data_IF_219339656824
#
_entry.id   IF_219339656824
#
_cell.length_a   1.000
_cell.length_b   1.000
_cell.length_c   1.000
_cell.angle_alpha   90.00
_cell.angle_beta   90.00
_cell.angle_gamma   90.00
#
_symmetry.space_group_name_H-M   'P 1'
#
loop_
_entity.id
_entity.type
_entity.pdbx_description
1 polymer ?
#
# COMPACT_ATOMS: atom_id res chain seq x y z
N UNK A 1 -7.88 -4.23 23.42
CA UNK A 1 -7.51 -5.66 23.43
C UNK A 1 -7.30 -6.28 24.84
N UNK A 2 -7.49 -7.87 25.37
CA UNK A 2 -6.83 -7.94 26.64
C UNK A 2 -5.46 -8.65 26.27
N UNK A 3 -5.08 -8.96 25.35
CA UNK A 3 -3.58 -8.85 24.50
C UNK A 3 -2.92 -7.61 24.69
N UNK A 4 -3.58 -6.55 24.57
CA UNK A 4 -2.75 -5.08 24.17
C UNK A 4 -2.39 -5.12 25.93
N UNK A 5 -3.56 -4.88 26.40
CA UNK A 5 -3.31 -4.70 28.08
C UNK A 5 -2.08 -5.71 28.84
N UNK A 6 -1.87 -7.07 28.62
CA UNK A 6 -1.58 -7.75 29.28
C UNK A 6 0.08 -7.89 28.56
N UNK A 7 1.01 -7.32 27.12
CA UNK A 7 1.84 -6.66 26.75
C UNK A 7 2.04 -5.40 27.03
N UNK A 8 1.04 -4.59 27.78
CA UNK A 8 1.87 -3.31 27.80
C UNK A 8 2.11 -3.12 29.37
N UNK A 9 1.57 -3.87 30.52
CA UNK A 9 2.31 -4.26 31.33
C UNK A 9 2.88 -4.78 31.95
N UNK A 10 3.37 -6.35 30.79
CA UNK A 10 4.73 -6.99 30.33
C UNK A 10 5.98 -5.98 30.12
N UNK A 11 5.53 -4.82 29.56
CA UNK A 11 6.07 -3.99 28.87
C UNK A 11 7.05 -3.10 30.23
N UNK A 12 6.09 -2.90 31.05
CA UNK A 12 6.62 -2.18 32.54
C UNK A 12 7.46 -2.95 33.18
N UNK A 13 6.82 -4.20 33.51
CA UNK A 13 7.93 -4.99 34.24
C UNK A 13 8.75 -5.74 33.66
N UNK A 14 9.32 -5.54 32.59
CA UNK A 14 10.97 -5.99 32.30
C UNK A 14 11.59 -4.29 31.51
N UNK A 15 11.10 -2.97 31.96
CA UNK A 15 11.46 -1.92 31.15
C UNK A 15 12.93 -1.52 31.98
N UNK A 16 13.15 -2.01 33.09
CA UNK A 16 14.34 -1.87 34.27
C UNK A 16 15.44 -2.83 33.31
N UNK A 17 15.30 -4.06 33.03
CA UNK A 17 15.90 -5.10 31.74
C UNK A 17 16.64 -4.35 30.81
N UNK A 18 15.92 -3.40 30.34
CA UNK A 18 16.08 -2.36 28.77
C UNK A 18 16.67 -1.46 29.14
N UNK A 19 16.96 -0.76 30.93
CA UNK A 19 17.51 0.21 31.43
C UNK A 19 16.65 1.61 30.97
N UNK A 20 14.97 1.10 30.57
CA UNK A 20 14.42 2.23 31.04
C UNK A 20 13.43 2.69 32.22
N UNK A 21 13.46 3.44 32.34
CA UNK A 21 12.77 4.17 33.82
C UNK A 21 12.35 6.07 33.74
N UNK A 22 11.31 5.76 34.02
CA UNK A 22 10.71 7.75 33.89
C UNK A 22 11.76 8.51 34.66
N UNK A 23 11.44 9.38 34.11
CA UNK A 23 11.88 10.64 35.05
C UNK A 23 11.42 10.83 35.84
N UNK A 24 11.19 12.11 37.24
CA UNK A 24 10.55 12.64 37.70
C UNK A 24 9.91 13.57 37.06
N UNK A 25 10.34 14.63 35.84
CA UNK A 25 9.10 15.34 34.71
C UNK A 25 8.46 14.47 34.26
N UNK A 26 9.15 13.14 33.21
CA UNK A 26 7.84 12.18 32.91
C UNK A 26 6.78 12.18 33.59
N UNK A 27 7.02 11.53 35.09
CA UNK A 27 5.63 11.38 35.60
C UNK A 27 4.92 12.54 36.33
N UNK A 28 5.28 14.26 36.46
CA UNK A 28 4.76 15.25 36.76
C UNK A 28 4.04 15.96 35.54
N UNK A 29 4.95 15.43 34.44
CA UNK A 29 3.88 15.29 33.20
C UNK A 29 2.63 14.61 33.27
N UNK A 30 2.89 13.61 33.13
CA UNK A 30 2.07 12.45 33.57
C UNK A 30 0.51 12.52 34.08
N UNK A 31 0.90 12.93 36.02
CA UNK A 31 0.52 13.27 36.47
C UNK A 31 -0.87 14.87 36.20
N UNK A 32 -0.35 15.84 35.48
CA UNK A 32 -0.53 16.91 34.84
C UNK A 32 -1.53 16.81 34.03
N UNK A 33 -1.46 15.91 33.01
CA UNK A 33 -2.31 15.40 31.73
C UNK A 33 -3.18 14.99 32.17
N UNK A 34 -3.20 13.55 33.51
CA UNK A 34 -4.19 12.57 34.18
C UNK A 34 -4.61 13.69 34.98
N UNK A 35 -4.81 15.03 35.48
CA UNK A 35 -5.69 15.84 36.34
C UNK A 35 -6.08 16.49 34.85
N UNK A 36 -5.45 17.47 34.31
CA UNK A 36 -6.52 18.37 32.90
C UNK A 36 -7.32 17.39 32.10
N UNK A 37 -7.04 16.30 32.23
CA UNK A 37 -8.60 14.98 31.65
C UNK A 37 -9.33 15.32 32.51
N UNK A 38 -9.35 14.63 33.96
CA UNK A 38 -10.37 15.28 35.29
C UNK A 38 -11.06 16.11 34.81
N UNK A 39 -10.55 17.27 35.14
CA UNK A 39 -10.84 18.27 34.94
C UNK A 39 -12.07 18.75 33.73
N UNK A 40 -10.94 18.05 32.68
CA UNK A 40 -11.85 18.51 31.55
C UNK A 40 -13.40 17.95 31.41
N UNK A 41 -12.94 16.25 31.73
CA UNK A 41 -14.52 15.58 31.52
C UNK A 41 -15.33 15.56 32.77
N UNK A 42 -15.12 15.77 33.54
CA UNK A 42 -15.48 15.80 35.06
C UNK A 42 -16.51 15.12 35.42
N UNK A 43 -16.43 14.76 36.72
CA UNK A 43 -16.92 14.13 37.68
C UNK A 43 -17.76 12.61 37.40
N UNK A 44 -18.88 13.02 36.38
CA UNK A 44 -19.60 11.74 36.24
C UNK A 44 -19.32 11.49 34.72
N UNK A 45 -18.29 11.55 34.03
CA UNK A 45 -17.26 10.78 32.91
C UNK A 45 -16.27 10.10 33.96
N UNK A 46 -15.65 10.32 35.07
CA UNK A 46 -14.74 9.49 35.34
C UNK A 46 -15.49 8.55 36.56
N UNK A 47 -16.26 8.64 37.02
CA UNK A 47 -17.38 7.85 37.85
C UNK A 47 -18.01 6.65 36.38
N UNK A 48 -18.07 7.25 35.26
CA UNK A 48 -18.67 5.90 34.31
C UNK A 48 -17.18 5.24 34.16
N UNK A 49 -16.71 5.88 33.57
CA UNK A 49 -15.27 5.12 33.22
C UNK A 49 -14.75 4.52 34.47
N UNK A 50 -15.07 4.41 36.02
CA UNK A 50 -14.83 3.54 36.50
C UNK A 50 -12.83 4.19 37.52
N UNK A 51 -12.88 4.99 36.65
CA UNK A 51 -11.03 5.67 36.73
C UNK A 51 -10.90 6.79 37.92
N UNK A 52 -10.02 6.67 38.41
CA UNK A 52 -8.94 8.24 39.36
C UNK A 52 -8.39 8.56 38.37
N UNK A 53 -8.14 9.94 38.76
CA UNK A 53 -6.99 10.60 38.35
C UNK A 53 -5.34 9.85 38.39
N UNK A 54 -5.29 9.04 39.87
CA UNK A 54 -4.35 8.02 39.22
C UNK A 54 -4.30 7.00 37.95
N UNK A 55 -5.43 6.22 38.28
CA UNK A 55 -5.15 5.34 36.96
C UNK A 55 -4.80 5.67 35.55
N UNK A 56 -5.80 7.18 35.49
CA UNK A 56 -5.23 8.02 34.17
C UNK A 56 -3.52 8.22 34.21
N UNK A 57 -3.40 8.37 35.09
CA UNK A 57 -1.40 8.60 35.39
C UNK A 57 -0.81 7.21 34.97
N UNK A 58 -1.31 6.47 36.22
CA UNK A 58 -0.81 5.51 35.20
C UNK A 58 -0.89 4.65 34.09
N UNK A 59 -1.77 4.86 33.42
CA UNK A 59 -2.24 4.40 32.08
C UNK A 59 -0.99 5.44 30.84
N UNK A 60 -1.13 7.16 31.50
CA UNK A 60 0.08 7.26 31.05
C UNK A 60 1.16 7.52 30.93
N UNK A 61 1.96 7.02 32.62
CA UNK A 61 3.00 6.85 32.65
C UNK A 61 3.65 4.78 31.86
N UNK A 62 2.43 3.99 31.80
CA UNK A 62 2.43 3.02 30.73
C UNK A 62 2.56 3.38 29.35
N UNK A 63 2.31 4.66 29.23
CA UNK A 63 1.83 4.60 27.50
C UNK A 63 3.60 5.41 27.05
N UNK A 64 4.13 6.01 27.97
CA UNK A 64 5.50 6.79 27.53
C UNK A 64 6.79 5.50 28.15
N UNK A 65 6.78 4.65 28.79
CA UNK A 65 7.45 3.29 28.71
C UNK A 65 7.34 2.20 27.18
N UNK A 66 6.13 2.20 26.85
CA UNK A 66 5.27 1.33 25.40
C UNK A 66 6.46 2.36 24.85
N UNK A 67 6.41 3.75 24.80
CA UNK A 67 7.10 4.69 23.26
C UNK A 67 8.78 4.29 23.92
N UNK A 68 9.16 4.10 25.02
CA UNK A 68 10.61 4.44 25.13
C UNK A 68 11.35 2.61 24.87
N UNK A 69 10.42 1.59 25.11
CA UNK A 69 11.22 0.31 25.34
C UNK A 69 10.99 -0.20 24.10
N UNK A 70 10.76 0.15 22.96
CA UNK A 70 10.92 -0.35 21.63
C UNK A 70 12.47 0.18 20.83
N UNK A 71 13.36 1.27 21.13
CA UNK A 71 13.92 1.48 20.38
C UNK A 71 15.38 0.12 21.20
N UNK A 72 15.25 -0.06 22.53
CA UNK A 72 16.12 -0.84 23.08
C UNK A 72 15.72 -1.92 22.60
N UNK A 73 14.64 -2.77 22.20
CA UNK A 73 13.99 -3.98 22.08
C UNK A 73 14.92 -4.44 20.78
N UNK A 74 14.71 -3.46 19.65
CA UNK A 74 15.20 -3.44 17.98
C UNK A 74 16.71 -3.37 17.94
N UNK A 75 17.43 -2.67 19.30
CA UNK A 75 18.91 -2.42 19.17
C UNK A 75 19.90 -3.09 17.84
N UNK A 76 19.61 -4.28 18.23
CA UNK A 76 20.16 -5.94 17.99
C UNK A 76 19.80 -6.08 16.64
N UNK A 77 18.79 -5.64 16.01
CA UNK A 77 18.09 -5.98 15.49
C UNK A 77 19.14 -6.22 13.42
N UNK A 78 19.58 -6.91 13.26
CA UNK A 78 20.42 -7.46 12.11
C UNK A 78 19.84 -5.76 10.92
N UNK A 79 20.31 -4.95 10.47
CA UNK A 79 20.14 -4.26 9.51
C UNK A 79 20.75 -4.00 8.10
N UNK A 80 21.58 -4.79 8.57
CA UNK A 80 22.73 -5.52 6.58
C UNK A 80 21.50 -6.37 6.08
N UNK A 81 21.13 -5.29 4.88
CA UNK A 81 20.37 -6.10 3.71
C UNK A 81 21.01 -6.00 2.46
N UNK A 82 21.78 -7.41 2.28
CA UNK A 82 22.55 -7.14 0.85
C UNK A 82 21.28 -6.49 -0.83
N UNK A 83 21.84 -6.53 -1.82
CA UNK A 83 21.02 -6.48 -3.21
C UNK A 83 20.98 -8.16 -3.65
N UNK A 84 21.06 -8.80 -3.13
CA UNK A 84 20.54 -10.59 -3.38
C UNK A 84 19.71 -10.46 -2.50
N UNK A 85 19.96 -10.17 -1.34
CA UNK A 85 18.36 -10.24 -0.61
C UNK A 85 17.20 -9.91 -0.83
N UNK A 86 17.34 -8.10 -1.36
CA UNK A 86 16.69 -7.25 -1.84
C UNK A 86 15.92 -7.15 -2.96
N UNK A 87 16.29 -7.71 -3.71
CA UNK A 87 16.44 -7.56 -5.33
C UNK A 87 14.51 -7.57 -5.47
N UNK A 88 14.83 -6.26 -6.80
CA UNK A 88 13.19 -6.17 -7.37
C UNK A 88 13.72 -6.21 -8.41
N UNK A 89 12.88 -6.87 -9.70
CA UNK A 89 12.97 -6.84 -10.87
C UNK A 89 11.43 -6.12 -11.13
N UNK A 90 11.35 -5.30 -12.22
CA UNK A 90 10.54 -4.13 -12.76
C UNK A 90 10.28 -4.93 -14.59
N UNK A 91 8.72 -5.14 -14.40
CA UNK A 91 8.60 -5.70 -16.20
C UNK A 91 7.42 -4.70 -16.45
N UNK A 92 7.09 -4.33 -17.84
CA UNK A 92 5.79 -3.91 -18.41
C UNK A 92 5.15 -5.35 -19.39
N UNK A 93 3.81 -5.23 -19.20
CA UNK A 93 3.18 -6.55 -19.83
C UNK A 93 1.92 -5.88 -19.46
N UNK A 94 1.16 -6.60 -20.80
CA UNK A 94 0.19 -6.54 -21.38
C UNK A 94 -0.84 -7.92 -20.93
N UNK A 95 -2.39 -7.77 -20.46
CA UNK A 95 -2.88 -9.03 -19.50
C UNK A 95 -4.27 -8.92 -20.64
N UNK A 96 -4.48 -10.57 -21.21
CA UNK A 96 -5.27 -10.90 -22.22
C UNK A 96 -5.89 -11.53 -21.41
N UNK A 97 -7.38 -11.26 -20.88
CA UNK A 97 -8.21 -12.16 -19.95
C UNK A 97 -8.80 -13.02 -20.62
N UNK A 98 -8.72 -14.60 -19.68
CA UNK A 98 -9.67 -15.47 -20.27
C UNK A 98 -10.72 -15.63 -19.15
N UNK A 99 -10.68 -15.00 -18.25
CA UNK A 99 -12.42 -15.30 -17.41
C UNK A 99 -13.13 -14.93 -18.34
N UNK A 100 -14.00 -15.98 -17.91
CA UNK A 100 -15.50 -15.84 -18.31
C UNK A 100 -16.47 -14.41 -18.56
N UNK A 101 -17.04 -13.92 -19.09
CA UNK A 101 -17.79 -12.80 -18.50
C UNK A 101 -19.37 -13.32 -18.53
N UNK A 102 -20.47 -14.17 -19.19
CA UNK A 102 -21.17 -14.40 -18.83
C UNK A 102 -21.45 -15.20 -17.37
N UNK A 103 -22.66 -14.96 -17.20
CA UNK A 103 -22.81 -15.67 -16.15
C UNK A 103 -24.03 -16.46 -16.11
N UNK A 104 -24.55 -17.75 -15.73
CA UNK A 104 -25.52 -18.75 -15.66
C UNK A 104 -26.76 -18.23 -15.01
N UNK A 105 -27.73 -19.07 -15.10
CA UNK A 105 -28.89 -18.74 -14.19
C UNK A 105 -28.89 -18.72 -12.58
N UNK A 106 -27.50 -19.34 -12.18
CA UNK A 106 -27.42 -19.29 -10.60
C UNK A 106 -26.53 -18.35 -10.52
N UNK A 107 -26.00 -17.35 -11.28
CA UNK A 107 -24.88 -16.13 -11.00
C UNK A 107 -23.20 -16.44 -11.28
N UNK A 108 -23.26 -17.79 -11.47
CA UNK A 108 -21.84 -18.14 -11.50
C UNK A 108 -21.14 -17.62 -12.85
N UNK A 109 -20.20 -17.57 -13.14
CA UNK A 109 -19.53 -16.80 -13.88
C UNK A 109 -19.20 -18.10 -14.99
N UNK A 110 -19.34 -18.27 -16.30
CA UNK A 110 -19.38 -19.60 -17.50
C UNK A 110 -18.11 -19.14 -17.97
N UNK A 111 -17.18 -20.53 -17.78
CA UNK A 111 -15.77 -20.52 -18.21
C UNK A 111 -15.67 -20.28 -19.84
N UNK A 112 -14.78 -20.22 -20.37
CA UNK A 112 -14.57 -19.59 -21.55
C UNK A 112 -14.26 -20.67 -22.54
N UNK A 113 -14.98 -21.32 -23.56
CA UNK A 113 -14.09 -22.62 -24.57
C UNK A 113 -12.75 -22.76 -25.02
N UNK A 114 -12.34 -23.80 -25.38
CA UNK A 114 -10.98 -23.69 -25.57
C UNK A 114 -10.62 -22.64 -26.78
N UNK A 115 -11.63 -22.65 -27.58
CA UNK A 115 -11.56 -22.10 -28.97
C UNK A 115 -11.85 -20.41 -28.72
N UNK A 116 -12.95 -20.02 -27.58
CA UNK A 116 -12.52 -18.31 -27.10
C UNK A 116 -10.90 -18.24 -26.78
N UNK A 117 -10.60 -19.22 -25.74
CA UNK A 117 -9.22 -19.32 -25.22
C UNK A 117 -7.81 -18.72 -26.51
N UNK A 118 -8.53 -19.84 -27.63
CA UNK A 118 -7.41 -19.32 -28.15
C UNK A 118 -7.74 -18.48 -29.34
N UNK A 119 -8.84 -17.91 -29.46
CA UNK A 119 -9.00 -16.40 -29.99
C UNK A 119 -8.05 -15.98 -28.93
N UNK A 120 -8.18 -15.31 -27.62
CA UNK A 120 -7.42 -14.65 -26.59
C UNK A 120 -5.93 -14.75 -26.86
N UNK A 121 -5.19 -16.14 -27.28
CA UNK A 121 -4.04 -16.01 -27.45
C UNK A 121 -3.56 -15.78 -28.24
N UNK A 122 -3.91 -15.78 -29.61
CA UNK A 122 -4.13 -14.91 -31.10
C UNK A 122 -3.76 -13.67 -30.81
N UNK A 123 -4.75 -12.90 -30.06
CA UNK A 123 -4.78 -11.27 -29.80
C UNK A 123 -3.18 -11.15 -28.81
N UNK A 124 -3.11 -11.65 -27.98
CA UNK A 124 -1.46 -11.99 -27.18
C UNK A 124 -0.33 -11.75 -28.38
N UNK A 125 -0.78 -12.88 -29.18
CA UNK A 125 0.46 -13.24 -29.87
C UNK A 125 0.14 -12.21 -31.03
N UNK A 126 -0.22 -11.44 -31.68
CA UNK A 126 -0.98 -9.86 -32.29
C UNK A 126 -0.04 -9.02 -31.62
N UNK A 127 0.00 -8.47 -30.12
CA UNK A 127 0.72 -7.69 -29.84
C UNK A 127 2.27 -8.21 -30.09
N UNK A 128 2.70 -9.17 -29.37
CA UNK A 128 3.95 -9.49 -29.07
C UNK A 128 4.27 -9.26 -30.72
N UNK A 129 3.58 -9.68 -31.90
CA UNK A 129 4.35 -9.03 -32.89
C UNK A 129 4.41 -7.41 -33.13
N UNK A 130 3.52 -7.09 -32.73
CA UNK A 130 3.69 -5.43 -33.01
C UNK A 130 4.99 -4.94 -32.43
N UNK A 131 5.16 -5.86 -31.41
CA UNK A 131 6.27 -5.33 -30.33
C UNK A 131 7.59 -5.34 -31.00
N UNK A 132 7.57 -6.80 -31.58
CA UNK A 132 9.14 -7.14 -32.26
C UNK A 132 9.28 -6.30 -33.96
N UNK A 133 8.27 -5.83 -33.93
CA UNK A 133 8.10 -4.90 -35.64
C UNK A 133 8.40 -3.47 -35.39
N UNK A 134 7.96 -3.26 -33.70
CA UNK A 134 8.61 -2.02 -33.15
C UNK A 134 10.20 -1.70 -33.67
N UNK A 135 10.06 -0.25 -33.95
CA UNK A 135 11.68 0.29 -34.33
C UNK A 135 12.45 0.22 -33.31
N UNK A 136 12.21 -0.01 -31.82
CA UNK A 136 13.13 -0.35 -30.82
C UNK A 136 12.29 -0.95 -29.73
N UNK A 137 12.22 -2.40 -29.91
CA UNK A 137 11.46 -3.49 -28.65
C UNK A 137 11.58 -2.66 -27.42
N UNK A 138 12.95 -2.93 -26.60
CA UNK A 138 13.28 -2.51 -25.35
C UNK A 138 12.65 -1.42 -24.60
N UNK A 139 12.71 -0.05 -25.96
CA UNK A 139 11.66 1.01 -25.23
C UNK A 139 10.76 1.24 -25.71
N UNK A 140 10.14 0.24 -26.43
CA UNK A 140 8.36 0.82 -27.03
C UNK A 140 7.19 0.34 -25.69
N UNK A 141 6.57 1.70 -26.00
CA UNK A 141 5.82 1.53 -25.14
C UNK A 141 4.02 0.94 -25.11
N UNK A 142 4.03 -0.22 -24.67
CA UNK A 142 3.46 -0.90 -24.36
C UNK A 142 1.74 -0.59 -24.32
N UNK A 143 1.89 0.82 -23.82
CA UNK A 143 0.18 1.50 -23.64
C UNK A 143 -0.46 2.07 -24.95
N UNK A 144 1.15 2.89 -25.98
CA UNK A 144 0.45 3.25 -27.35
C UNK A 144 0.45 1.58 -28.10
N UNK A 145 0.88 0.72 -27.99
CA UNK A 145 0.97 -0.71 -29.03
C UNK A 145 -0.37 -1.17 -28.39
N UNK A 146 -0.65 -1.56 -26.71
CA UNK A 146 -1.90 -1.81 -26.67
C UNK A 146 -3.02 -0.52 -27.56
N UNK A 147 -2.79 0.53 -27.24
CA UNK A 147 -3.94 1.48 -27.93
C UNK A 147 -3.89 0.96 -29.58
N UNK A 148 -2.82 0.80 -30.15
CA UNK A 148 -2.53 0.66 -32.00
C UNK A 148 -3.67 -0.89 -32.11
N UNK A 149 -3.22 -1.77 -31.19
CA UNK A 149 -4.28 -3.20 -31.64
C UNK A 149 -5.39 -3.07 -31.25
N UNK A 150 -5.74 -2.51 -30.35
CA UNK A 150 -7.28 -2.60 -29.99
C UNK A 150 -7.99 -1.63 -30.86
N UNK A 151 -7.42 -0.59 -31.43
CA UNK A 151 -7.97 0.05 -32.63
C UNK A 151 -8.28 -0.61 -33.48
N UNK A 152 -7.06 -1.44 -34.18
CA UNK A 152 -6.80 -2.35 -35.42
C UNK A 152 -8.04 -3.42 -35.23
N UNK A 153 -8.20 -4.32 -33.71
CA UNK A 153 -9.20 -5.05 -33.22
C UNK A 153 -11.00 -4.11 -33.64
N UNK A 154 -10.96 -3.38 -33.47
CA UNK A 154 -12.38 -2.71 -33.46
C UNK A 154 -12.96 -2.23 -34.99
N UNK A 155 -11.20 -1.86 -35.24
CA UNK A 155 -11.97 -1.48 -36.70
C UNK A 155 -12.40 -3.06 -37.85
N UNK A 156 -11.66 -4.72 -37.34
CA UNK A 156 -12.19 -5.54 -37.83
C UNK A 156 -13.41 -6.00 -37.42
N UNK A 157 -13.76 -5.77 -36.51
CA UNK A 157 -15.23 -6.52 -35.91
C UNK A 157 -16.19 -5.52 -36.47
N UNK A 158 -15.91 -4.11 -36.73
CA UNK A 158 -16.84 -3.23 -37.42
C UNK A 158 -17.12 -3.49 -38.51
N UNK A 159 -16.24 -4.10 -39.17
CA UNK A 159 -16.35 -4.21 -40.72
C UNK A 159 -16.91 -5.88 -41.09
N UNK A 160 -16.52 -6.70 -40.60
CA UNK A 160 -17.51 -8.20 -39.98
C UNK A 160 -18.99 -8.12 -40.00
N UNK A 161 -19.32 -7.15 -38.58
CA UNK A 161 -21.02 -6.95 -38.78
C UNK A 161 -21.42 -6.08 -40.16
N UNK A 162 -20.67 -5.22 -40.70
CA UNK A 162 -21.54 -4.43 -42.38
C UNK A 162 -21.68 -6.00 -43.35
N UNK A 163 -20.84 -6.97 -42.89
CA UNK A 163 -21.10 -7.88 -44.36
C UNK A 163 -22.32 -8.78 -44.15
N UNK A 164 -22.79 -8.34 -43.25
CA UNK A 164 -23.84 -9.60 -42.68
C UNK A 164 -25.64 -8.58 -43.07
N UNK A 165 -25.65 -7.61 -43.39
CA UNK A 165 -26.88 -6.52 -43.12
C UNK A 165 -27.16 -6.79 -45.05
N UNK A 166 -27.39 -7.70 -45.57
CA UNK A 166 -27.92 -7.73 -47.20
C UNK A 166 -28.53 -9.10 -47.25
N UNK A 167 -29.96 -9.03 -46.60
CA UNK A 167 -31.48 -9.77 -47.12
C UNK A 167 -32.51 -9.85 -45.97
N UNK A 168 -33.31 -8.99 -46.49
CA UNK A 168 -34.66 -9.11 -46.41
C UNK A 168 -35.07 -7.73 -45.66
N UNK A 169 -36.13 -6.74 -46.24
CA UNK A 169 -37.14 -6.62 -46.77
C UNK A 169 -38.08 -6.39 -46.13
N UNK A 170 -38.81 -4.73 -45.71
CA UNK A 170 -40.03 -4.42 -45.80
C UNK A 170 -40.82 -5.03 -44.46
N UNK A 171 -41.01 -4.34 -43.63
CA UNK A 171 -42.64 -3.57 -43.45
C UNK A 171 -42.51 -3.32 -42.16
N UNK A 172 -43.06 -1.45 -42.21
CA UNK A 172 -43.93 -1.02 -41.82
C UNK A 172 -44.54 -0.82 -40.41
N UNK A 173 -44.32 0.38 -39.79
CA UNK A 173 -45.76 0.87 -38.19
C UNK A 173 -45.20 0.73 -37.28
N UNK A 174 -45.48 2.08 -36.76
CA UNK A 174 -46.12 2.66 -35.58
C UNK A 174 -45.71 2.49 -34.34
N UNK A 175 -45.83 3.49 -33.73
CA UNK A 175 -46.31 3.96 -32.43
C UNK A 175 -46.49 3.25 -31.30
N UNK A 176 -45.96 3.67 -30.27
CA UNK A 176 -46.43 4.54 -29.01
C UNK A 176 -45.81 4.77 -28.04
N UNK A 177 -45.86 5.79 -27.41
CA UNK A 177 -45.15 6.38 -26.06
C UNK A 177 -45.53 5.61 -24.75
N UNK A 178 -44.92 5.92 -24.13
CA UNK A 178 -44.93 6.22 -21.85
C UNK A 178 -44.36 5.12 -21.27
N UNK A 179 -43.39 5.81 -20.74
CA UNK A 179 -43.04 6.64 -19.53
C UNK A 179 -43.27 5.80 -18.04
N UNK A 180 -42.49 6.40 -17.50
CA UNK A 180 -42.19 6.52 -16.04
C UNK A 180 -41.36 5.24 -15.46
N UNK A 181 -40.15 5.64 -14.34
CA UNK A 181 -40.08 5.74 -13.23
C UNK A 181 -38.96 4.38 -12.71
N UNK A 182 -38.10 5.43 -12.84
CA UNK A 182 -36.74 5.52 -11.43
C UNK A 182 -36.95 4.41 -10.20
N UNK A 183 -35.55 4.78 -9.77
CA UNK A 183 -34.99 4.23 -8.72
C UNK A 183 -34.30 3.12 -8.68
N UNK A 184 -33.18 2.78 -7.95
CA UNK A 184 -32.27 3.95 -6.87
C UNK A 184 -30.93 2.99 -6.66
N UNK A 185 -29.78 3.76 -7.26
CA UNK A 185 -28.58 3.41 -5.96
C UNK A 185 -27.49 2.22 -5.85
N UNK A 186 -26.42 2.49 -6.33
CA UNK A 186 -25.37 2.05 -5.34
C UNK A 186 -24.38 1.35 -5.18
N UNK A 187 -23.16 1.18 -6.02
CA UNK A 187 -22.17 1.60 -5.55
C UNK A 187 -21.25 1.83 -6.14
N UNK A 188 -20.08 2.90 -6.50
CA UNK A 188 -18.84 3.34 -6.60
C UNK A 188 -18.10 2.51 -6.29
N UNK A 189 -16.61 2.18 -7.16
CA UNK A 189 -15.43 2.03 -6.30
C UNK A 189 -14.77 2.62 -7.79
N UNK A 190 -14.30 4.07 -7.51
CA UNK A 190 -13.21 5.03 -8.26
C UNK A 190 -12.30 4.06 -8.48
N UNK A 191 -11.55 4.43 -9.53
CA UNK A 191 -10.24 4.69 -9.91
C UNK A 191 -9.80 5.28 -11.21
N UNK A 192 -9.63 6.67 -10.64
CA UNK A 192 -9.54 7.32 -11.43
C UNK A 192 -8.43 7.62 -12.53
N UNK A 193 -8.81 8.00 -13.90
CA UNK A 193 -8.25 8.39 -14.87
C UNK A 193 -9.18 8.94 -16.20
N UNK A 194 -9.69 10.07 -15.84
CA UNK A 194 -10.07 11.03 -16.95
C UNK A 194 -9.86 11.24 -18.17
N UNK A 195 -10.03 10.04 -19.54
CA UNK A 195 -10.03 10.86 -20.98
C UNK A 195 -11.76 10.49 -21.20
N UNK A 196 -12.17 11.09 -21.31
CA UNK A 196 -13.50 11.35 -21.77
C UNK A 196 -13.61 11.39 -23.33
N UNK A 197 -13.68 10.34 -24.22
CA UNK A 197 -13.55 10.23 -24.89
C UNK A 197 -15.02 9.47 -25.57
N UNK A 198 -16.35 9.60 -25.58
CA UNK A 198 -17.18 8.87 -25.68
C UNK A 198 -17.65 7.92 -27.23
N UNK A 199 -16.80 6.99 -27.76
CA UNK A 199 -16.91 5.70 -28.10
C UNK A 199 -16.80 4.75 -27.54
N UNK A 200 -17.85 3.74 -27.90
CA UNK A 200 -18.20 2.44 -27.30
C UNK A 200 -17.12 1.69 -27.75
N UNK A 201 -15.81 2.13 -27.54
CA UNK A 201 -14.78 0.83 -27.66
C UNK A 201 -14.52 -0.37 -26.94
N UNK A 202 -14.10 -1.61 -27.44
CA UNK A 202 -14.29 -2.37 -26.54
C UNK A 202 -12.91 -3.01 -26.49
N UNK A 203 -12.66 -3.12 -24.85
CA UNK A 203 -10.66 -3.06 -24.88
C UNK A 203 -10.70 -4.74 -24.95
N UNK A 204 -9.88 -5.58 -25.71
CA UNK A 204 -9.23 -6.38 -25.80
C UNK A 204 -8.35 -7.09 -24.72
N UNK A 205 -7.66 -5.90 -24.33
CA UNK A 205 -6.76 -6.13 -23.51
C UNK A 205 -6.05 -5.25 -22.82
N UNK A 206 -5.77 -5.24 -21.70
CA UNK A 206 -4.59 -4.51 -20.65
C UNK A 206 -2.99 -4.15 -21.08
N UNK A 207 -2.48 -2.89 -20.36
CA UNK A 207 -1.28 -3.02 -20.53
C UNK A 207 -1.06 -2.13 -18.92
N UNK A 208 0.19 -2.82 -18.41
CA UNK A 208 0.54 -2.48 -16.87
C UNK A 208 2.09 -2.67 -16.95
N UNK A 209 2.56 -1.82 -15.51
CA UNK A 209 4.15 -2.18 -14.91
C UNK A 209 4.21 -2.66 -13.41
N UNK A 210 4.32 -3.85 -13.31
CA UNK A 210 4.77 -3.63 -12.34
C UNK A 210 5.79 -4.61 -11.65
N UNK A 211 6.26 -4.48 -10.23
CA UNK A 211 7.86 -4.89 -9.92
C UNK A 211 7.51 -5.86 -8.98
N UNK A 212 8.59 -6.92 -8.67
CA UNK A 212 8.27 -8.31 -7.33
C UNK A 212 9.85 -8.54 -7.02
N UNK A 213 9.53 -9.58 -6.58
CA UNK A 213 11.20 -9.98 -5.36
C UNK A 213 11.61 -11.13 -6.31
N UNK A 214 12.60 -10.52 -6.56
CA UNK A 214 13.98 -12.14 -7.80
C UNK A 214 14.59 -12.16 -6.52
N UNK A 215 14.96 -11.52 -5.68
CA UNK A 215 15.96 -11.83 -4.24
C UNK A 215 15.76 -13.10 -3.05
N UNK A 216 16.30 -13.48 -2.52
CA UNK A 216 16.64 -14.98 -1.46
C UNK A 216 15.82 -14.10 -0.51
N UNK A 217 15.34 -12.79 -0.01
CA UNK A 217 14.34 -12.87 1.26
C UNK A 217 12.94 -12.23 0.38
N UNK A 218 12.09 -13.24 0.37
CA UNK A 218 10.87 -13.29 -0.03
C UNK A 218 9.83 -13.11 0.97
N UNK A 219 8.77 -12.44 1.06
CA UNK A 219 7.35 -12.78 1.59
C UNK A 219 6.24 -12.71 0.74
N UNK A 220 5.11 -13.01 1.02
CA UNK A 220 3.90 -12.69 0.50
C UNK A 220 3.46 -11.87 -0.49
N UNK A 221 3.86 -10.36 -0.13
CA UNK A 221 3.54 -9.52 -0.53
C UNK A 221 4.27 -9.06 -1.88
N UNK A 222 5.64 -9.84 -2.57
CA UNK A 222 6.94 -9.81 -2.98
C UNK A 222 7.25 -10.65 -4.04
N UNK A 223 5.56 -11.19 -3.79
CA UNK A 223 5.46 -12.08 -5.18
C UNK A 223 5.14 -11.87 -6.41
N UNK A 224 5.37 -12.48 -7.40
CA UNK A 224 4.44 -11.80 -8.62
C UNK A 224 3.20 -11.84 -8.65
N UNK A 225 2.46 -11.08 -9.04
CA UNK A 225 0.89 -10.74 -9.01
C UNK A 225 -0.18 -11.38 -9.79
N UNK A 226 1.65 -11.83 -11.33
CA UNK A 226 0.95 -12.51 -12.53
C UNK A 226 1.41 -14.06 -12.51
N UNK A 227 1.51 -14.53 -10.84
CA UNK A 227 2.35 -16.05 -10.78
C UNK A 227 3.38 -16.43 -11.64
N UNK A 228 3.78 -17.33 -10.93
CA UNK A 228 4.90 -18.27 -10.68
C UNK A 228 5.95 -18.22 -12.45
N UNK A 229 4.84 -18.31 -13.24
CA UNK A 229 5.46 -18.81 -14.65
C UNK A 229 5.57 -17.58 -15.13
N UNK A 230 4.92 -16.24 -14.71
CA UNK A 230 5.38 -14.86 -15.22
C UNK A 230 7.03 -14.44 -14.49
N UNK A 231 7.08 -15.02 -13.53
CA UNK A 231 8.38 -14.43 -12.47
C UNK A 231 9.42 -15.55 -13.01
N UNK A 232 9.31 -16.70 -13.60
CA UNK A 232 10.63 -17.27 -13.76
C UNK A 232 10.95 -17.05 -15.71
N UNK A 233 9.96 -16.78 -16.58
CA UNK A 233 10.78 -15.99 -17.51
C UNK A 233 10.93 -15.21 -17.55
N UNK A 234 11.16 -14.11 -16.46
CA UNK A 234 11.01 -12.81 -16.47
C UNK A 234 12.47 -13.04 -15.66
N UNK A 235 12.77 -13.73 -14.98
CA UNK A 235 14.17 -14.10 -14.09
C UNK A 235 15.44 -14.44 -15.32
N UNK A 236 15.04 -14.80 -16.50
CA UNK A 236 15.74 -15.33 -17.83
C UNK A 236 15.78 -14.30 -18.35
N UNK A 237 15.64 -13.12 -18.47
CA UNK A 237 15.54 -11.86 -19.22
C UNK A 237 16.32 -10.86 -18.40
N UNK A 238 17.37 -9.73 -19.20
CA UNK A 238 17.51 -8.94 -19.19
C UNK A 238 17.04 -7.63 -19.29
N UNK A 239 17.55 -6.51 -18.87
CA UNK A 239 17.08 -5.08 -19.36
C UNK A 239 16.58 -4.68 -20.67
N UNK A 240 15.58 -4.07 -20.84
CA UNK A 240 14.85 -4.18 -22.46
C UNK A 240 14.58 -5.65 -23.00
N UNK A 241 15.19 -6.48 -22.53
CA UNK A 241 14.66 -7.63 -22.78
C UNK A 241 13.18 -8.49 -22.93
N UNK A 242 12.28 -8.99 -23.89
CA UNK A 242 10.43 -9.10 -24.04
C UNK A 242 11.07 -10.49 -23.57
N UNK A 243 9.97 -11.58 -23.24
CA UNK A 243 10.02 -13.18 -23.55
C UNK A 243 9.08 -13.26 -25.08
N UNK A 244 10.04 -14.75 -25.75
CA UNK A 244 9.74 -14.86 -27.28
C UNK A 244 8.44 -15.35 -27.05
N UNK A 245 7.30 -15.28 -26.27
CA UNK A 245 5.89 -16.15 -26.26
C UNK A 245 4.95 -15.31 -26.04
N UNK A 246 3.62 -15.86 -25.78
CA UNK A 246 2.60 -15.65 -25.13
C UNK A 246 2.76 -16.99 -23.80
N UNK A 247 2.68 -16.03 -22.62
CA UNK A 247 3.05 -16.49 -21.71
C UNK A 247 1.34 -16.78 -20.66
N UNK A 248 0.53 -18.53 -20.67
CA UNK A 248 -0.43 -18.58 -20.27
C UNK A 248 -0.49 -18.95 -18.55
N UNK A 249 -1.16 -18.11 -18.14
CA UNK A 249 -1.42 -18.26 -16.22
C UNK A 249 -2.77 -18.57 -16.30
N UNK A 250 -3.01 -18.76 -14.98
CA UNK A 250 -4.90 -19.13 -14.78
C UNK A 250 -5.78 -18.79 -15.09
N UNK A 251 -5.82 -17.39 -15.43
CA UNK A 251 -6.96 -16.68 -16.00
C UNK A 251 -6.83 -15.42 -16.86
N UNK A 252 -5.32 -15.31 -17.62
CA UNK A 252 -5.38 -14.53 -18.49
C UNK A 252 -3.87 -14.88 -19.45
N UNK A 253 -3.69 -14.76 -20.88
CA UNK A 253 -2.22 -14.52 -21.56
C UNK A 253 -1.48 -13.05 -21.12
N UNK A 254 -0.50 -13.46 -21.36
CA UNK A 254 0.35 -12.30 -20.91
C UNK A 254 1.84 -12.06 -21.74
N UNK A 255 1.89 -11.06 -22.10
CA UNK A 255 3.54 -10.85 -22.87
C UNK A 255 4.43 -9.64 -22.03
N UNK A 256 5.48 -10.05 -21.84
CA UNK A 256 6.68 -9.51 -20.87
C UNK A 256 7.81 -8.49 -21.61
N UNK A 257 8.10 -7.92 -21.11
CA UNK A 257 9.29 -7.34 -21.20
C UNK A 257 9.84 -6.81 -19.70
N UNK A 258 11.17 -6.78 -19.62
CA UNK A 258 11.99 -6.86 -18.45
C UNK A 258 12.10 -5.18 -18.89
N UNK A 259 11.58 -4.57 -17.96
CA UNK A 259 12.34 -3.09 -17.93
C UNK A 259 13.40 -2.79 -17.27
N UNK A 260 13.85 -3.20 -16.08
CA UNK A 260 14.74 -3.44 -15.43
C UNK A 260 15.18 -4.93 -14.71
N UNK A 261 16.26 -5.65 -14.56
CA UNK A 261 16.49 -6.85 -14.16
C UNK A 261 16.63 -6.74 -12.66
N UNK A 262 17.18 -5.48 -12.83
CA UNK A 262 17.73 -5.08 -10.79
C UNK A 262 17.25 -3.69 -11.00
N UNK A 263 16.44 -3.58 -10.49
CA UNK A 263 15.68 -1.85 -10.18
C UNK A 263 16.20 -1.62 -9.26
N UNK A 264 17.01 -0.67 -8.90
CA UNK A 264 17.41 -0.06 -7.71
C UNK A 264 16.86 1.08 -6.95
N UNK A 265 15.92 1.64 -6.94
CA UNK A 265 14.61 1.84 -6.54
C UNK A 265 14.06 1.45 -5.87
N UNK A 266 13.40 0.48 -6.31
CA UNK A 266 12.56 -0.99 -5.78
C UNK A 266 13.49 -1.47 -4.40
N UNK A 267 14.45 -1.93 -5.04
CA UNK A 267 15.56 -2.52 -4.33
C UNK A 267 15.45 -2.39 -2.80
N UNK A 268 15.86 -0.98 -3.62
CA UNK A 268 16.77 0.45 -1.66
C UNK A 268 14.69 0.39 -0.90
N UNK A 269 13.60 0.51 -1.67
CA UNK A 269 12.47 0.48 -0.97
C UNK A 269 12.33 -0.72 -0.31
N UNK A 270 12.66 -1.81 -1.47
CA UNK A 270 12.40 -3.64 -0.44
C UNK A 270 13.33 -4.00 0.82
N UNK A 271 14.58 -2.97 0.67
CA UNK A 271 15.69 -3.28 1.89
C UNK A 271 15.33 -2.28 3.14
N UNK A 272 14.58 -1.14 2.65
CA UNK A 272 13.92 -0.32 3.98
C UNK A 272 12.77 -1.49 4.63
N UNK A 273 11.98 -1.90 3.88
CA UNK A 273 10.66 -2.95 4.26
C UNK A 273 11.63 -4.26 5.05
N UNK A 274 12.48 -4.94 4.37
CA UNK A 274 12.78 -5.61 5.10
C UNK A 274 13.31 -5.50 6.47
N UNK A 275 14.08 -4.58 6.58
CA UNK A 275 14.78 -3.79 8.27
C UNK A 275 13.49 -3.51 8.77
N UNK A 276 12.61 -2.91 8.23
CA UNK A 276 11.56 -3.07 9.50
C UNK A 276 10.68 -4.09 9.61
N UNK A 277 10.39 -4.98 8.56
CA UNK A 277 9.62 -6.94 9.16
C UNK A 277 10.70 -6.72 10.01
N UNK A 278 12.19 -7.40 10.27
CA UNK A 278 12.79 -7.75 11.28
C UNK A 278 13.13 -7.16 12.79
N UNK A 279 12.87 -5.45 12.44
CA UNK A 279 12.78 -5.03 13.49
C UNK A 279 11.02 -5.28 14.32
N UNK A 280 10.20 -5.14 13.22
CA UNK A 280 9.05 -5.91 14.23
C UNK A 280 8.87 -6.81 14.59
N UNK A 281 9.09 -7.90 13.93
CA UNK A 281 9.83 -9.10 14.40
C UNK A 281 9.96 -9.24 15.41
N UNK A 282 11.10 -8.66 15.70
CA UNK A 282 12.05 -8.83 16.90
C UNK A 282 10.85 -8.11 18.01
N UNK A 283 10.37 -7.10 17.76
CA UNK A 283 9.81 -6.49 19.10
C UNK A 283 8.27 -7.31 19.16
N UNK A 284 7.71 -7.59 18.55
CA UNK A 284 6.73 -8.65 18.64
C UNK A 284 6.79 -10.26 19.13
N UNK A 285 8.11 -10.86 18.83
CA UNK A 285 8.50 -11.93 19.56
C UNK A 285 8.97 -12.05 20.90
N UNK A 286 9.17 -10.51 20.97
CA UNK A 286 10.22 -10.35 22.15
C UNK A 286 8.65 -10.40 23.28
N UNK A 287 8.03 -9.57 22.87
CA UNK A 287 6.38 -9.48 23.72
C UNK A 287 5.59 -10.76 23.99
N UNK A 288 5.82 -11.47 22.73
CA UNK A 288 4.37 -12.76 23.11
C UNK A 288 5.90 -13.49 23.89
N UNK A 289 7.07 -14.01 23.48
CA UNK A 289 8.20 -14.38 24.75
C UNK A 289 7.91 -14.34 25.57
N UNK A 290 7.40 -12.71 26.54
CA UNK A 290 6.88 -12.41 27.68
C UNK A 290 5.82 -13.23 28.52
N UNK A 291 4.63 -12.81 26.99
CA UNK A 291 3.07 -13.46 27.46
C UNK A 291 3.52 -14.77 28.03
N UNK A 292 4.11 -15.41 27.20
CA UNK A 292 4.97 -17.15 26.88
C UNK A 292 5.06 -17.20 28.46
N UNK A 293 6.17 -16.56 28.87
CA UNK A 293 7.32 -17.12 29.97
C UNK A 293 6.01 -16.50 31.88
N UNK A 294 4.96 -15.74 31.16
CA UNK A 294 4.39 -15.32 32.71
C UNK A 294 2.79 -15.78 32.43
N UNK A 295 2.97 -15.80 34.20
CA UNK A 295 1.41 -16.34 34.87
C UNK A 295 0.40 -15.26 35.01
N UNK A 296 -0.27 -15.37 33.95
CA UNK A 296 -1.06 -14.11 33.89
C UNK A 296 -2.87 -14.65 34.23
N UNK A 297 -3.18 -14.20 35.04
CA UNK A 297 -4.15 -14.61 35.88
C UNK A 297 -5.15 -13.01 35.70
N UNK A 298 -6.28 -13.53 34.21
CA UNK A 298 -7.41 -13.03 34.38
C UNK A 298 -8.68 -12.71 34.95
N UNK A 299 -9.30 -11.42 35.51
CA UNK A 299 -9.87 -11.37 36.88
C UNK A 299 -11.42 -11.44 36.20
N UNK A 300 -12.48 -12.71 36.64
CA UNK A 300 -13.35 -13.33 36.00
C UNK A 300 -14.81 -12.37 35.65
N UNK A 301 -14.65 -10.90 35.96
CA UNK A 301 -15.26 -9.61 35.87
C UNK A 301 -14.80 -9.33 34.69
N UNK A 302 -13.64 -9.73 33.93
CA UNK A 302 -12.92 -8.56 32.44
C UNK A 302 -13.93 -9.51 31.84
N UNK A 303 -14.82 -10.33 31.77
CA UNK A 303 -15.53 -10.75 30.34
C UNK A 303 -17.08 -9.97 30.80
N UNK A 304 -17.13 -9.01 31.80
CA UNK A 304 -18.51 -8.99 32.01
C UNK A 304 -18.27 -7.35 31.89
N UNK A 305 -17.38 -7.10 31.31
CA UNK A 305 -16.70 -5.07 30.63
C UNK A 305 -16.91 -5.29 29.33
N UNK A 306 -17.85 -4.62 29.28
CA UNK A 306 -18.65 -3.79 27.95
C UNK A 306 -18.50 -2.49 27.66
N UNK A 307 -17.85 -2.26 26.37
CA UNK A 307 -17.33 -0.99 26.16
C UNK A 307 -19.04 -0.40 25.35
N UNK A 308 -19.96 0.34 25.96
CA UNK A 308 -21.40 0.72 25.02
C UNK A 308 -21.32 2.06 24.47
N UNK A 309 -20.26 2.61 24.91
CA UNK A 309 -20.35 4.14 24.42
C UNK A 309 -18.89 4.90 23.77
N UNK A 310 -18.67 4.46 22.93
CA UNK A 310 -17.25 5.21 21.80
C UNK A 310 -16.74 6.52 22.31
N UNK A 311 -18.15 7.34 22.45
CA UNK A 311 -18.26 8.78 22.89
C UNK A 311 -18.35 9.40 24.36
N UNK A 312 -17.35 7.89 24.98
CA UNK A 312 -17.97 8.37 26.54
C UNK A 312 -17.20 9.31 27.18
N UNK A 313 -15.72 9.82 26.40
CA UNK A 313 -14.73 10.83 27.10
C UNK A 313 -14.33 11.57 25.90
N UNK A 314 -13.34 13.03 26.32
CA UNK A 314 -12.60 13.41 25.09
C UNK A 314 -11.44 14.01 25.73
N UNK A 315 -10.83 13.41 24.65
CA UNK A 315 -9.28 13.49 24.51
C UNK A 315 -9.09 14.74 23.89
N UNK A 316 -8.16 15.82 24.20
CA UNK A 316 -7.84 16.87 23.57
C UNK A 316 -6.51 16.86 23.71
N UNK A 317 -5.41 16.81 23.01
CA UNK A 317 -4.19 17.36 22.25
C UNK A 317 -3.97 18.28 22.49
N UNK A 318 -3.80 19.45 23.41
CA UNK A 318 -3.89 21.30 23.40
C UNK A 318 -2.45 20.97 21.75
N UNK A 319 -2.51 21.35 21.05
CA UNK A 319 -1.39 21.91 20.43
C UNK A 319 -1.12 23.09 20.73
N UNK A 320 -0.03 23.29 21.06
CA UNK A 320 0.54 24.39 21.62
C UNK A 320 0.47 25.59 20.28
N UNK A 321 -0.40 26.65 21.16
CA UNK A 321 -0.55 27.61 19.97
C UNK A 321 0.22 28.80 19.89
N UNK A 322 0.96 28.60 18.38
CA UNK A 322 1.61 29.78 17.95
C UNK A 322 0.32 30.78 17.65
N UNK A 323 0.46 31.80 18.53
CA UNK A 323 -0.49 32.98 18.44
C UNK A 323 -0.31 33.43 17.13
N UNK A 324 -1.07 33.82 16.73
CA UNK A 324 -1.32 34.37 15.45
C UNK A 324 -2.80 35.06 15.26
N UNK A 325 -3.04 36.14 15.98
CA UNK A 325 -4.26 37.33 15.53
C UNK A 325 -4.41 36.85 14.43
N UNK A 326 -5.89 36.37 13.83
CA UNK A 326 -7.24 37.00 13.50
C UNK A 326 -8.91 36.37 12.92
N UNK A 327 -9.28 37.12 13.50
CA UNK A 327 -10.66 36.56 13.66
C UNK A 327 -11.26 36.11 12.35
N UNK A 328 -11.95 34.95 11.77
CA UNK A 328 -13.54 35.15 11.10
C UNK A 328 -13.86 33.66 11.36
N UNK A 329 -15.05 33.32 12.14
CA UNK A 329 -15.80 32.46 11.91
C UNK A 329 -15.99 31.87 10.60
N UNK A 330 -16.03 30.51 10.61
CA UNK A 330 -17.36 29.89 10.22
C UNK A 330 -17.36 28.39 10.49
N UNK A 331 -18.47 28.22 10.85
CA UNK A 331 -18.69 26.31 11.15
C UNK A 331 -18.29 25.07 9.96
N UNK A 332 -18.29 24.26 10.53
CA UNK A 332 -18.56 22.85 9.49
C UNK A 332 -18.07 21.69 9.90
N UNK A 333 -17.87 20.79 10.83
CA UNK A 333 -18.27 19.44 10.79
C UNK A 333 -16.48 18.56 10.04
N UNK A 334 -16.51 17.80 10.37
CA UNK A 334 -15.76 16.29 10.41
C UNK A 334 -15.29 15.79 8.94
N UNK A 335 -14.28 15.05 9.47
CA UNK A 335 -13.11 13.73 8.67
C UNK A 335 -12.10 13.84 8.78
N UNK A 336 -11.17 13.22 9.18
CA UNK A 336 -10.14 11.90 8.73
C UNK A 336 -9.24 12.52 8.44
N UNK A 337 -8.40 11.47 9.20
CA UNK A 337 -6.59 11.38 9.12
C UNK A 337 -6.23 11.10 7.51
N UNK A 338 -5.20 11.50 7.53
CA UNK A 338 -4.18 10.78 6.37
C UNK A 338 -2.93 11.97 6.66
N UNK A 339 -2.12 11.44 7.04
CA UNK A 339 -0.20 11.79 7.20
C UNK A 339 -0.22 11.47 5.63
N UNK A 340 0.45 12.42 4.96
CA UNK A 340 1.70 12.28 3.97
C UNK A 340 2.73 13.08 4.02
N UNK A 341 3.90 13.09 4.84
CA UNK A 341 5.04 13.23 4.06
C UNK A 341 4.99 14.77 3.20
N UNK A 342 5.49 15.36 2.98
CA UNK A 342 6.37 16.25 1.49
C UNK A 342 7.26 17.29 1.76
N UNK A 343 8.32 16.86 2.41
CA UNK A 343 9.80 17.77 2.17
C UNK A 343 9.87 18.35 0.94
N UNK A 344 9.92 19.82 0.92
CA UNK A 344 10.31 20.21 -0.17
C UNK A 344 11.61 21.47 0.28
N UNK A 345 12.77 21.17 -0.17
CA UNK A 345 13.68 22.25 -0.56
C UNK A 345 13.31 23.71 -0.93
N UNK A 346 14.49 24.67 -0.86
CA UNK A 346 15.30 25.54 -1.31
C UNK A 346 15.21 26.76 -0.59
N UNK A 347 16.76 26.96 -0.45
CA UNK A 347 17.15 28.17 -1.44
C UNK A 347 17.79 28.49 -0.36
N UNK A 348 19.14 28.85 -1.47
CA UNK A 348 20.82 29.95 -1.41
C UNK A 348 20.20 30.98 -0.85
N UNK A 349 21.59 31.41 -0.26
CA UNK A 349 22.37 32.76 -0.92
C UNK A 349 23.40 32.88 -0.03
N UNK A 350 24.65 32.98 -0.66
CA UNK A 350 26.02 33.47 -0.48
C UNK A 350 26.55 34.65 0.78
N UNK A 351 27.69 34.52 0.99
CA UNK A 351 28.63 35.16 2.08
C UNK A 351 29.85 34.55 1.87
N UNK A 352 30.65 34.82 0.83
CA UNK A 352 32.28 35.42 0.60
C UNK A 352 32.53 35.34 2.45
N UNK A 353 33.66 35.53 2.13
CA UNK A 353 35.05 35.62 2.69
C UNK A 353 35.90 34.87 3.20
N UNK A 354 37.44 35.10 2.32
CA UNK A 354 38.79 34.58 2.66
C UNK A 354 39.38 35.28 3.83
N UNK A 355 40.10 33.83 4.21
CA UNK A 355 41.79 34.33 4.60
C UNK A 355 42.75 33.01 5.12
N UNK A 356 43.27 32.88 3.69
CA UNK A 356 44.49 32.58 4.15
C UNK A 356 45.73 32.34 5.32
N UNK A 357 46.26 31.17 4.94
CA UNK A 357 47.68 30.40 5.26
C UNK A 357 48.03 29.85 6.75
N UNK A 358 48.82 29.06 6.57
CA UNK A 358 50.40 28.84 6.16
C UNK A 358 50.37 26.87 6.64
N UNK A 359 51.33 26.95 5.96
CA UNK A 359 52.17 25.50 5.80
C UNK A 359 52.86 24.97 7.21
N UNK A 360 52.73 24.51 7.89
CA UNK A 360 54.22 23.28 7.91
C UNK A 360 54.19 21.72 7.78
N UNK A 361 55.18 21.46 7.04
CA UNK A 361 56.11 20.02 6.68
C UNK A 361 56.60 19.46 8.17
N UNK A 362 56.13 18.30 8.54
CA UNK A 362 57.25 17.25 8.88
C UNK A 362 57.58 15.92 8.89
N UNK A 363 58.08 15.48 8.34
CA UNK A 363 58.33 14.08 8.06
C UNK A 363 58.81 13.13 9.08
N UNK A 364 59.16 11.82 8.86
CA UNK A 364 59.70 10.48 8.79
C UNK A 364 59.15 10.08 10.35
N UNK A 365 58.98 8.83 10.24
CA UNK A 365 59.88 7.63 9.87
C UNK A 365 60.02 6.80 11.58
N UNK A 366 59.51 5.44 11.06
CA UNK A 366 60.19 4.11 11.37
C UNK A 366 60.26 3.92 12.96
N UNK A 367 59.46 2.70 13.39
CA UNK A 367 59.19 0.83 13.63
C UNK A 367 58.87 0.05 13.96
#
# INVERSE_FOLDING_TARGET
SLDTIEKELLMRQHAEEYGISLTDEEKQQAKEAAQAFADKNGDDVMKKLHATVEDIQDALELYVIQTKIYDPIIANVDTEVSDEEAKQTSISYITVSTAGTEKDDDGKTIDLTDEEKAAKKEIAQRFLDLLKESEDPAAASFTDLRKELNDQLNAENTADSTDSADSSDESSSSSDASDTSASDASSASTSSSSDSDSSSEVSYLTSSETSFGTGSEKDDDDTCSLGDKVAEEAAKLKDGEYYDGVIEGDDAYYVIRVDKAFDEDKTESRRQTIISNRKSDKYNDTLDGWVKESDIKVASNWKKLEVTDADLYTMTVDSASTDSTDGTTTDSTTTDSTATDSTTSDSTTSGSTETTSTSSTGTASTS
#
